data_IF_917041812339
#
_entry.id   IF_917041812339
#
_cell.length_a   1.000
_cell.length_b   1.000
_cell.length_c   1.000
_cell.angle_alpha   90.00
_cell.angle_beta   90.00
_cell.angle_gamma   90.00
#
_symmetry.space_group_name_H-M   'P 1'
#
loop_
_entity.id
_entity.type
_entity.pdbx_description
1 polymer ?
#
# COMPACT_ATOMS: atom_id res chain seq x y z
N UNK A 1 -18.34 -5.41 -1.45
CA UNK A 1 -18.59 -6.43 -2.96
C UNK A 1 -17.27 -5.97 -3.24
N UNK A 2 -15.99 -6.45 -3.37
CA UNK A 2 -14.81 -6.48 -4.50
C UNK A 2 -14.93 -7.06 -5.40
N UNK A 3 -14.71 -6.66 -6.30
CA UNK A 3 -15.18 -7.36 -7.63
C UNK A 3 -13.34 -8.30 -8.04
N UNK A 4 -13.23 -9.02 -7.61
CA UNK A 4 -11.86 -9.95 -8.51
C UNK A 4 -11.75 -9.68 -9.50
N UNK A 5 -10.69 -8.82 -10.39
CA UNK A 5 -10.19 -8.93 -11.74
C UNK A 5 -9.27 -9.33 -12.12
N UNK A 6 -8.69 -10.36 -11.59
CA UNK A 6 -7.42 -11.58 -11.71
C UNK A 6 -7.47 -12.69 -12.61
N UNK A 7 -8.79 -13.10 -12.99
CA UNK A 7 -8.99 -14.61 -13.35
C UNK A 7 -9.35 -14.09 -14.80
N UNK A 8 -9.10 -13.04 -16.08
CA UNK A 8 -9.38 -13.58 -17.30
C UNK A 8 -8.24 -12.77 -17.50
N UNK A 9 -7.64 -13.97 -18.48
CA UNK A 9 -6.25 -13.45 -19.71
C UNK A 9 -4.74 -13.36 -18.94
N UNK A 10 -4.06 -14.61 -18.69
CA UNK A 10 -2.91 -15.19 -18.64
C UNK A 10 -2.36 -14.75 -19.76
N UNK A 11 -2.34 -13.33 -20.44
CA UNK A 11 -1.16 -12.98 -21.35
C UNK A 11 -0.62 -12.25 -20.75
N UNK A 12 0.54 -12.79 -20.08
CA UNK A 12 1.73 -12.69 -18.89
C UNK A 12 2.77 -11.38 -19.81
N UNK A 13 2.35 -10.35 -19.09
CA UNK A 13 3.44 -9.32 -19.37
C UNK A 13 4.78 -9.90 -18.87
N UNK A 14 5.90 -9.71 -19.31
CA UNK A 14 7.19 -10.24 -19.00
C UNK A 14 7.10 -9.17 -17.50
N UNK A 15 6.69 -8.03 -17.27
CA UNK A 15 6.66 -7.07 -16.48
C UNK A 15 5.74 -6.22 -15.97
N UNK A 16 5.21 -7.17 -15.03
CA UNK A 16 3.84 -6.62 -14.72
C UNK A 16 3.75 -4.81 -13.18
N UNK A 17 4.87 -4.81 -13.51
CA UNK A 17 5.10 -3.31 -12.44
C UNK A 17 4.60 -2.12 -13.21
N UNK A 18 4.04 -1.54 -12.88
CA UNK A 18 3.76 -0.29 -12.69
C UNK A 18 5.06 0.55 -12.47
N UNK A 19 5.22 1.17 -13.98
CA UNK A 19 6.01 2.45 -14.11
C UNK A 19 5.99 3.46 -13.41
N UNK A 20 6.23 4.29 -12.72
CA UNK A 20 5.72 5.46 -12.38
C UNK A 20 5.56 7.16 -13.31
N UNK A 21 7.17 6.81 -14.20
CA UNK A 21 7.18 8.03 -15.21
C UNK A 21 6.55 7.37 -16.65
N UNK A 22 6.16 6.17 -16.68
CA UNK A 22 5.31 6.02 -17.58
C UNK A 22 3.94 6.33 -18.00
N UNK A 23 3.34 6.57 -16.88
CA UNK A 23 1.79 6.65 -16.23
C UNK A 23 1.94 8.01 -15.31
N UNK A 24 2.81 8.49 -15.49
CA UNK A 24 3.18 9.98 -14.15
C UNK A 24 1.89 11.06 -14.38
N UNK A 25 1.17 11.48 -15.56
CA UNK A 25 0.30 12.32 -15.18
C UNK A 25 -1.16 11.51 -14.68
N UNK A 26 -1.89 10.59 -15.23
CA UNK A 26 -2.73 9.98 -14.91
C UNK A 26 -2.71 9.81 -13.09
N UNK A 27 -1.57 9.16 -12.92
CA UNK A 27 -0.88 8.59 -11.36
C UNK A 27 -1.25 9.78 -10.68
N UNK A 28 -0.68 10.94 -10.88
CA UNK A 28 -0.62 12.15 -10.20
C UNK A 28 -2.25 12.76 -9.93
N UNK A 29 -2.98 12.67 -10.78
CA UNK A 29 -4.79 12.82 -11.13
C UNK A 29 -5.32 12.38 -10.14
N UNK A 30 -4.57 10.34 -9.87
CA UNK A 30 -5.78 9.87 -9.10
C UNK A 30 -5.33 9.89 -7.67
N UNK A 31 -3.90 10.39 -7.05
CA UNK A 31 -3.38 10.66 -6.05
C UNK A 31 -4.17 11.96 -5.34
N UNK A 32 -3.90 13.14 -6.74
CA UNK A 32 -4.50 14.05 -6.10
C UNK A 32 -5.80 13.84 -5.65
N UNK A 33 -6.19 13.14 -6.04
CA UNK A 33 -7.81 12.65 -6.01
C UNK A 33 -8.18 12.49 -4.60
N UNK A 34 -7.69 11.19 -4.41
CA UNK A 34 -7.62 10.06 -3.21
C UNK A 34 -7.13 11.60 -1.81
N UNK A 35 -6.38 12.15 -2.23
CA UNK A 35 -6.04 13.28 -1.38
C UNK A 35 -6.97 14.32 -1.10
N UNK A 36 -7.46 14.85 -1.83
CA UNK A 36 -8.60 15.87 -1.64
C UNK A 36 -10.22 15.40 -1.10
N UNK A 37 -9.98 14.15 -1.49
CA UNK A 37 -11.46 13.54 -0.69
C UNK A 37 -11.30 12.78 0.47
N UNK A 38 -10.05 12.97 0.96
CA UNK A 38 -9.65 13.16 2.75
C UNK A 38 -9.22 11.49 2.93
N UNK A 39 -8.98 10.61 1.71
CA UNK A 39 -9.31 8.73 1.58
C UNK A 39 -7.79 8.71 1.53
N UNK A 40 -7.26 7.49 2.02
CA UNK A 40 -6.02 6.91 2.11
C UNK A 40 -5.59 6.49 0.82
N UNK A 41 -4.22 5.78 1.02
CA UNK A 41 -3.95 4.51 0.06
C UNK A 41 -3.26 3.10 0.78
N UNK A 42 -3.84 1.94 0.95
CA UNK A 42 -3.59 0.40 0.87
C UNK A 42 -1.95 0.54 0.90
N UNK A 43 -1.08 0.12 1.55
CA UNK A 43 0.52 -0.38 1.30
C UNK A 43 0.02 -1.85 1.95
N UNK A 44 -0.09 -2.53 0.30
CA UNK A 44 -0.47 -3.90 -0.17
C UNK A 44 0.67 -4.97 -0.06
N UNK A 45 1.36 -5.86 1.04
CA UNK A 45 2.14 -6.51 0.98
C UNK A 45 2.19 -8.51 0.26
N UNK A 46 1.11 -8.38 -0.64
CA UNK A 46 0.44 -9.16 -1.44
C UNK A 46 1.15 -10.20 -2.84
N UNK A 47 1.77 -8.39 -3.12
CA UNK A 47 2.17 -8.72 -4.73
C UNK A 47 3.82 -9.85 -4.53
N UNK A 48 4.58 -9.83 -3.30
CA UNK A 48 5.46 -10.84 -3.34
C UNK A 48 5.10 -12.15 -3.59
N UNK A 49 3.56 -12.25 -3.06
CA UNK A 49 3.27 -14.02 -3.13
C UNK A 49 2.92 -14.02 -4.20
N UNK A 50 2.33 -13.28 -5.39
CA UNK A 50 2.21 -13.68 -6.69
C UNK A 50 2.86 -13.46 -7.51
N UNK A 51 4.05 -13.22 -7.28
CA UNK A 51 5.47 -13.21 -8.18
C UNK A 51 5.90 -12.11 -9.13
N UNK A 52 5.11 -10.54 -8.40
CA UNK A 52 5.62 -9.29 -8.34
C UNK A 52 6.65 -9.06 -8.42
N UNK A 53 7.14 -9.49 -7.11
CA UNK A 53 8.63 -8.94 -6.11
C UNK A 53 8.33 -7.64 -5.70
N UNK A 54 7.29 -6.88 -5.13
CA UNK A 54 7.09 -5.29 -5.24
C UNK A 54 5.62 -5.92 -4.47
N UNK A 55 5.85 -4.63 -3.22
CA UNK A 55 4.88 -4.01 -2.46
C UNK A 55 3.68 -3.10 -3.21
N UNK A 56 2.35 -2.83 -3.49
CA UNK A 56 1.88 -2.44 -4.21
C UNK A 56 1.05 -1.17 -3.35
N UNK A 57 1.10 0.11 -3.16
CA UNK A 57 2.06 0.79 -4.67
C UNK A 57 3.59 0.77 -4.30
N UNK A 58 4.30 0.80 -5.39
CA UNK A 58 5.53 0.58 -5.60
C UNK A 58 6.24 1.90 -4.85
N UNK A 59 7.36 1.86 -4.34
CA UNK A 59 8.39 3.15 -3.93
C UNK A 59 8.09 4.44 -4.47
N UNK A 60 8.19 4.35 -5.76
CA UNK A 60 7.84 5.75 -6.26
C UNK A 60 6.88 6.08 -6.38
N UNK A 61 5.66 5.88 -6.54
CA UNK A 61 4.11 6.23 -6.60
C UNK A 61 3.78 6.24 -4.45
N UNK A 62 4.27 5.85 -4.06
CA UNK A 62 3.99 6.12 -2.40
C UNK A 62 4.72 7.01 -2.09
N UNK A 63 6.16 7.60 -2.41
CA UNK A 63 7.17 8.40 -2.04
C UNK A 63 6.40 9.82 -3.28
N UNK A 64 5.99 9.55 -4.14
CA UNK A 64 4.83 10.20 -5.09
C UNK A 64 3.88 10.74 -4.06
N UNK A 65 3.01 10.13 -3.64
CA UNK A 65 1.92 10.44 -2.50
C UNK A 65 2.12 11.35 -1.49
N UNK A 66 3.25 10.91 -0.75
CA UNK A 66 4.38 11.81 0.43
C UNK A 66 4.45 12.98 0.17
N UNK A 67 4.86 13.53 -1.56
CA UNK A 67 5.19 14.77 -2.26
C UNK A 67 4.13 15.58 -2.31
N UNK A 68 3.19 14.71 -2.65
CA UNK A 68 1.95 15.85 -2.90
C UNK A 68 0.63 16.19 -1.87
N UNK A 69 1.38 15.55 -0.19
CA UNK A 69 0.44 15.71 1.13
C UNK A 69 0.08 14.99 1.30
N UNK A 70 -0.07 13.47 0.39
CA UNK A 70 -0.70 12.00 1.43
C UNK A 70 -0.06 11.79 2.61
N UNK A 71 -1.06 11.37 3.53
CA UNK A 71 -0.37 10.95 4.52
C UNK A 71 -0.98 9.63 5.38
N UNK A 72 -2.53 9.59 4.69
CA UNK A 72 -3.20 8.11 5.42
C UNK A 72 -3.23 6.71 4.66
N UNK A 73 -2.24 6.16 4.93
CA UNK A 73 -1.47 4.85 4.79
C UNK A 73 -1.78 3.85 5.26
N UNK A 74 -2.94 3.08 4.82
CA UNK A 74 -2.94 1.75 6.07
C UNK A 74 -2.49 0.49 5.66
N UNK A 75 -1.96 -0.74 5.93
CA UNK A 75 -1.01 -1.76 5.69
C UNK A 75 -1.91 -2.54 5.59
N UNK A 76 -1.86 -3.89 4.66
CA UNK A 76 -2.69 -5.03 4.41
C UNK A 76 -1.96 -6.05 3.82
N UNK A 77 -2.26 -6.67 4.60
CA UNK A 77 -1.47 -8.36 3.19
C UNK A 77 -2.51 -9.46 2.14
N UNK A 78 -4.09 -8.69 2.32
CA UNK A 78 -4.95 -9.28 1.30
C UNK A 78 -4.93 -10.71 1.76
N UNK A 79 -4.76 -11.58 2.56
CA UNK A 79 -4.41 -12.86 3.38
C UNK A 79 -6.11 -13.78 2.93
N UNK A 80 -5.64 -14.36 2.26
CA UNK A 80 -6.78 -15.50 1.69
C UNK A 80 -6.90 -16.96 2.63
N UNK A 81 -5.27 -16.96 3.57
CA UNK A 81 -5.16 -18.26 4.17
C UNK A 81 -4.72 -18.01 5.90
N UNK A 82 -4.91 -18.75 6.52
CA UNK A 82 -3.99 -18.28 7.95
C UNK A 82 -2.79 -18.09 7.91
N UNK A 83 -2.25 -18.78 7.50
CA UNK A 83 -0.28 -18.69 7.40
C UNK A 83 0.09 -17.17 6.80
N UNK A 84 -0.68 -16.55 5.86
CA UNK A 84 -0.77 -15.30 5.19
C UNK A 84 -0.90 -13.59 5.59
N UNK A 85 -1.35 -14.19 7.11
CA UNK A 85 -2.04 -13.26 7.55
C UNK A 85 -0.69 -11.95 8.18
N UNK A 86 -1.39 -11.42 8.11
CA UNK A 86 0.21 -10.32 8.66
C UNK A 86 1.76 -10.94 7.88
N UNK A 87 1.55 -11.35 6.77
CA UNK A 87 2.61 -11.35 6.11
C UNK A 87 3.53 -10.22 5.80
N UNK A 88 4.57 -10.57 5.75
CA UNK A 88 5.40 -9.48 4.84
C UNK A 88 5.21 -8.06 5.12
N UNK A 89 4.61 -8.13 6.80
CA UNK A 89 4.63 -6.68 7.33
C UNK A 89 5.84 -5.79 7.31
N UNK A 90 6.57 -6.44 8.12
CA UNK A 90 7.95 -6.04 8.41
C UNK A 90 8.56 -4.82 6.98
N UNK A 91 8.50 -5.61 6.06
CA UNK A 91 8.97 -5.12 4.80
C UNK A 91 8.41 -3.76 4.43
N UNK A 92 6.52 -3.55 4.53
CA UNK A 92 6.25 -2.95 4.92
C UNK A 92 6.27 -1.60 5.24
N UNK A 93 6.57 -1.77 6.73
CA UNK A 93 7.10 -1.06 7.84
C UNK A 93 8.50 -0.49 7.62
N UNK A 94 9.04 -0.86 6.77
CA UNK A 94 10.56 -0.74 6.66
C UNK A 94 10.59 0.32 5.52
N UNK A 95 9.60 0.24 4.02
CA UNK A 95 9.75 1.14 3.28
C UNK A 95 9.00 2.29 3.72
N UNK A 96 7.96 2.26 4.74
CA UNK A 96 7.08 3.57 5.18
C UNK A 96 8.50 4.00 5.92
N UNK A 97 8.77 3.66 6.74
CA UNK A 97 10.44 4.49 7.50
C UNK A 97 11.47 4.83 6.63
N UNK A 98 11.56 4.22 5.34
CA UNK A 98 12.69 4.84 4.45
C UNK A 98 12.13 6.20 4.17
N UNK A 99 10.81 5.98 3.52
CA UNK A 99 10.22 7.53 2.93
C UNK A 99 9.75 8.26 3.96
N UNK A 100 9.81 8.04 5.13
CA UNK A 100 10.05 8.75 6.20
C UNK A 100 8.83 9.19 6.67
N UNK A 101 7.65 8.19 6.52
CA UNK A 101 6.15 7.77 7.12
C UNK A 101 6.37 7.95 8.89
N UNK A 102 5.85 8.62 9.61
CA UNK A 102 5.84 8.57 10.74
C UNK A 102 4.66 7.93 11.74
N UNK A 103 3.69 7.50 11.18
CA UNK A 103 2.43 7.10 11.33
C UNK A 103 1.54 6.09 10.26
N UNK A 104 1.40 5.22 10.76
CA UNK A 104 -0.37 4.25 9.68
C UNK A 104 -1.52 4.20 10.59
N UNK A 105 -2.42 4.36 9.70
CA UNK A 105 -3.64 4.44 9.63
C UNK A 105 -4.51 3.83 10.23
N UNK A 106 -4.97 3.23 11.15
CA UNK A 106 -6.45 2.37 11.52
C UNK A 106 -7.68 3.29 11.12
N UNK A 107 -8.71 2.32 10.83
CA UNK A 107 -9.89 2.89 10.62
C UNK A 107 -10.82 1.40 11.53
N UNK A 108 -11.65 2.73 12.31
CA UNK A 108 -12.77 1.93 13.67
C UNK A 108 -13.61 3.01 13.26
N UNK A 109 -15.08 1.85 13.12
CA UNK A 109 -16.20 2.86 12.59
C UNK A 109 -16.14 3.93 11.98
N UNK A 110 -15.48 3.76 11.05
CA UNK A 110 -14.76 4.71 9.88
C UNK A 110 -14.31 5.80 10.30
N UNK A 111 -13.78 5.76 11.57
CA UNK A 111 -12.94 6.66 12.06
C UNK A 111 -11.46 6.45 11.91
N UNK A 112 -10.49 7.61 11.30
CA UNK A 112 -9.32 7.41 11.23
C UNK A 112 -8.48 7.25 12.48
N UNK A 113 -7.42 6.24 13.07
CA UNK A 113 -6.32 6.30 14.01
C UNK A 113 -5.32 6.69 13.41
N UNK A 114 -3.93 7.40 13.77
CA UNK A 114 -2.97 6.96 13.71
C UNK A 114 -2.32 6.53 14.67
N UNK A 115 -1.29 5.21 13.89
CA UNK A 115 -0.28 4.56 15.42
C UNK A 115 1.07 5.23 14.79
N UNK A 116 2.10 5.27 15.87
CA UNK A 116 3.33 5.87 15.54
C UNK A 116 4.28 4.30 14.89
N UNK A 117 4.58 4.21 13.55
CA UNK A 117 5.39 3.48 13.18
C UNK A 117 6.67 2.56 14.54
N UNK A 118 7.05 3.73 14.90
CA UNK A 118 7.55 2.87 16.01
C UNK A 118 7.35 2.38 17.27
N UNK A 119 6.10 2.80 17.48
CA UNK A 119 5.55 1.59 18.44
C UNK A 119 4.63 0.40 17.71
N UNK A 120 4.50 0.53 16.80
CA UNK A 120 3.94 -0.93 15.78
C UNK A 120 5.05 -2.53 16.36
N UNK A 121 6.66 -1.99 15.92
CA UNK A 121 7.63 -2.63 16.10
C UNK A 121 7.46 -3.55 18.06
N UNK A 122 6.95 -2.17 18.91
CA UNK A 122 7.45 -2.50 20.80
C UNK A 122 6.17 -3.36 21.21
N UNK A 123 5.15 -3.43 20.33
CA UNK A 123 3.93 -4.09 20.91
C UNK A 123 3.20 -5.09 19.56
N UNK A 124 3.80 -6.53 19.99
CA UNK A 124 3.26 -7.02 18.99
C UNK A 124 1.47 -7.26 18.66
N UNK A 125 1.15 -5.75 18.04
CA UNK A 125 -0.24 -6.05 17.36
C UNK A 125 -0.55 -6.38 15.94
N UNK A 126 -0.27 -7.80 15.76
CA UNK A 126 -0.55 -8.83 14.68
C UNK A 126 -1.31 -9.67 15.18
#
# INVERSE_FOLDING_TARGET
MVIWIIYLGMEIYSDNRVIYNDFKDVIDEVLKSIINNGSGIELNTSGYRYGLNAIHPNEDILKRYKELGGFIVTVGSDSHRVEDICKDFDVAYDMLKYLDFKYVSLFKERETYFVNIEKVKSNNIA
#
